data_IF_508845905670
#
_entry.id   IF_508845905670
#
_cell.length_a   1.000
_cell.length_b   1.000
_cell.length_c   1.000
_cell.angle_alpha   90.00
_cell.angle_beta   90.00
_cell.angle_gamma   90.00
#
_symmetry.space_group_name_H-M   'P 1'
#
loop_
_entity.id
_entity.type
_entity.pdbx_description
1 polymer ?
#
# COMPACT_ATOMS: atom_id res chain seq x y z
N UNK A 1 0.79 28.89 29.63
CA UNK A 1 0.75 29.29 28.22
C UNK A 1 0.11 29.69 27.27
N UNK A 2 0.27 30.59 26.37
CA UNK A 2 -0.46 30.83 25.34
C UNK A 2 -0.68 29.93 24.25
N UNK A 3 -1.58 29.91 23.39
CA UNK A 3 -1.33 28.93 22.23
C UNK A 3 -0.14 29.48 21.02
N UNK A 4 0.40 28.70 20.46
CA UNK A 4 1.55 28.67 19.05
C UNK A 4 0.78 27.88 18.46
N UNK A 5 0.50 28.25 17.02
CA UNK A 5 0.02 27.81 16.06
C UNK A 5 0.78 27.01 15.19
N UNK A 6 0.53 25.28 15.17
CA UNK A 6 1.40 24.26 14.33
C UNK A 6 0.36 24.51 13.36
N UNK A 7 0.92 23.82 12.29
CA UNK A 7 0.76 23.43 11.10
C UNK A 7 1.06 21.69 11.05
N UNK A 8 0.08 20.95 10.96
CA UNK A 8 -0.15 19.35 10.81
C UNK A 8 -0.33 19.38 8.99
N UNK A 9 0.66 19.23 8.29
CA UNK A 9 0.38 19.03 6.81
C UNK A 9 0.67 17.37 6.39
N UNK A 10 -0.69 16.76 5.97
CA UNK A 10 -0.97 15.24 5.63
C UNK A 10 -0.87 15.09 4.27
N UNK A 11 0.42 14.92 3.71
CA UNK A 11 0.61 14.98 2.23
C UNK A 11 -0.02 13.30 2.22
N UNK A 12 -0.69 12.71 1.16
CA UNK A 12 -0.89 11.69 0.54
C UNK A 12 -0.45 11.36 -0.57
N UNK A 13 0.20 10.16 -0.77
CA UNK A 13 1.14 10.29 -2.46
C UNK A 13 0.45 8.83 -2.80
N UNK A 14 0.60 8.59 -4.34
CA UNK A 14 0.72 7.14 -4.53
C UNK A 14 1.77 7.05 -5.38
N UNK A 15 2.76 5.87 -5.32
CA UNK A 15 3.84 5.36 -5.56
C UNK A 15 3.33 3.96 -6.74
N UNK A 16 3.66 4.48 -7.86
CA UNK A 16 3.41 3.02 -9.01
C UNK A 16 4.80 2.85 -9.38
N UNK A 17 5.32 1.14 -9.11
CA UNK A 17 6.48 0.85 -9.61
C UNK A 17 6.28 0.11 -10.77
N UNK A 18 6.88 -0.43 -11.77
CA UNK A 18 6.70 -1.15 -12.94
C UNK A 18 7.74 -1.37 -13.13
N UNK A 19 7.90 -2.76 -13.06
CA UNK A 19 9.16 -3.70 -13.45
C UNK A 19 8.55 -4.63 -14.67
N UNK A 20 9.63 -5.11 -15.39
CA UNK A 20 9.57 -5.55 -16.81
C UNK A 20 10.21 -7.25 -15.84
N UNK A 21 9.40 -7.52 -16.97
CA UNK A 21 9.87 -9.37 -16.70
C UNK A 21 10.53 -9.51 -17.32
N UNK A 22 11.67 -10.99 -16.88
CA UNK A 22 12.59 -11.16 -17.62
C UNK A 22 12.69 -12.01 -19.30
N UNK A 23 11.20 -11.87 -19.48
CA UNK A 23 10.77 -12.77 -20.96
C UNK A 23 9.82 -11.62 -21.91
N UNK A 24 9.91 -10.22 -21.68
CA UNK A 24 9.20 -9.24 -21.83
C UNK A 24 9.24 -9.13 -23.74
N UNK A 25 10.68 -9.79 -24.27
CA UNK A 25 10.68 -9.58 -25.47
C UNK A 25 10.11 -10.77 -26.07
N UNK A 26 9.43 -11.28 -25.80
CA UNK A 26 8.97 -12.57 -26.31
C UNK A 26 7.04 -12.89 -25.75
N UNK A 27 7.32 -11.82 -24.88
CA UNK A 27 5.40 -11.48 -24.75
C UNK A 27 4.43 -11.75 -26.36
N UNK A 28 4.69 -10.37 -26.68
CA UNK A 28 3.68 -10.62 -28.05
C UNK A 28 3.95 -12.50 -28.95
N UNK A 29 4.94 -12.77 -29.03
CA UNK A 29 5.41 -14.18 -29.95
C UNK A 29 5.03 -15.10 -29.17
N UNK A 30 4.69 -15.36 -27.81
CA UNK A 30 4.33 -16.45 -27.12
C UNK A 30 3.19 -15.99 -26.66
N UNK A 31 2.59 -15.15 -26.20
CA UNK A 31 1.18 -15.10 -25.49
C UNK A 31 0.42 -14.12 -26.65
N UNK A 32 1.29 -13.61 -27.62
CA UNK A 32 0.12 -12.53 -28.05
C UNK A 32 -0.61 -11.27 -27.70
N UNK A 33 0.32 -11.06 -26.75
CA UNK A 33 -0.79 -9.98 -26.03
C UNK A 33 0.77 -8.38 -26.28
N UNK A 34 0.59 -7.80 -26.54
CA UNK A 34 0.88 -6.33 -26.63
C UNK A 34 0.57 -5.39 -25.58
N UNK A 35 2.09 -4.75 -25.30
CA UNK A 35 2.24 -3.92 -24.52
C UNK A 35 2.63 -4.21 -22.82
N UNK A 36 3.75 -5.10 -23.13
CA UNK A 36 4.51 -5.88 -21.64
C UNK A 36 5.64 -4.45 -21.68
N UNK A 37 6.12 -4.49 -20.51
CA UNK A 37 6.56 -3.88 -19.55
C UNK A 37 7.84 -3.94 -20.03
N UNK A 38 8.54 -2.84 -20.34
CA UNK A 38 9.86 -3.22 -21.45
C UNK A 38 11.21 -2.45 -20.48
N UNK A 39 10.68 -2.03 -19.35
CA UNK A 39 12.04 -1.32 -18.68
C UNK A 39 11.56 -0.66 -17.48
N UNK A 40 11.94 -0.92 -16.17
CA UNK A 40 11.75 -0.52 -14.43
C UNK A 40 11.65 0.56 -14.90
N UNK A 41 10.26 1.23 -14.03
CA UNK A 41 10.10 3.13 -13.79
C UNK A 41 9.29 2.76 -12.23
N UNK A 42 9.26 3.56 -11.90
CA UNK A 42 8.83 4.75 -10.71
C UNK A 42 8.44 6.10 -10.97
N UNK A 43 7.19 5.95 -10.79
CA UNK A 43 6.46 7.00 -10.87
C UNK A 43 5.80 7.43 -9.66
N UNK A 44 5.22 8.70 -9.14
CA UNK A 44 4.93 9.03 -8.27
C UNK A 44 3.51 10.67 -8.03
N UNK A 45 2.97 10.12 -8.18
CA UNK A 45 1.61 11.08 -8.28
C UNK A 45 0.74 11.94 -6.34
N UNK A 46 0.72 12.89 -6.75
CA UNK A 46 0.09 13.51 -5.35
C UNK A 46 -1.52 13.41 -5.53
N UNK A 47 -1.80 12.63 -4.20
CA UNK A 47 -3.23 12.60 -4.11
C UNK A 47 -3.97 13.21 -3.45
N UNK A 48 -3.45 13.73 -2.28
CA UNK A 48 -4.34 14.67 -1.84
C UNK A 48 -3.21 15.48 -0.43
N UNK A 49 -3.37 16.53 0.12
CA UNK A 49 -2.49 17.77 0.86
C UNK A 49 -3.77 18.10 2.01
N UNK A 50 -3.38 17.78 3.25
CA UNK A 50 -4.51 18.42 3.93
C UNK A 50 -3.78 19.41 5.16
N UNK A 51 -4.34 20.59 5.34
CA UNK A 51 -3.35 20.75 6.61
C UNK A 51 -4.96 20.96 7.47
N UNK A 52 -4.03 21.07 8.71
CA UNK A 52 -5.24 20.89 10.20
C UNK A 52 -3.90 21.75 10.91
N UNK A 53 -4.68 23.36 11.26
CA UNK A 53 -3.85 23.88 12.68
C UNK A 53 -4.16 23.12 13.90
N UNK A 54 -3.17 22.79 14.82
CA UNK A 54 -3.38 22.83 16.32
C UNK A 54 -2.97 23.24 17.01
N UNK A 55 -3.14 23.69 18.42
CA UNK A 55 -2.19 24.43 19.55
C UNK A 55 -1.30 24.01 19.91
N UNK A 56 -0.12 24.04 20.15
CA UNK A 56 1.01 23.87 20.95
C UNK A 56 1.62 24.50 22.54
N UNK A 57 1.05 24.49 23.45
CA UNK A 57 1.87 25.70 24.26
C UNK A 57 2.99 26.48 23.98
N UNK A 58 3.05 27.56 23.86
CA UNK A 58 4.22 28.54 23.28
C UNK A 58 5.03 28.86 24.63
N UNK A 59 6.46 28.53 24.84
CA UNK A 59 7.87 28.00 25.99
C UNK A 59 8.11 29.62 26.22
N UNK A 60 8.11 30.90 25.11
CA UNK A 60 8.43 32.08 25.39
C UNK A 60 6.76 32.64 25.90
N UNK A 61 5.96 32.06 26.07
CA UNK A 61 4.71 32.99 26.06
C UNK A 61 3.68 32.28 27.51
N UNK A 62 4.81 32.52 28.71
CA UNK A 62 4.24 31.99 29.97
C UNK A 62 3.93 32.95 30.53
N UNK A 63 2.51 32.55 31.22
CA UNK A 63 2.39 33.71 32.41
C UNK A 63 1.66 33.19 33.83
N UNK A 64 1.98 33.52 34.76
CA UNK A 64 1.89 33.11 36.43
C UNK A 64 0.21 34.17 36.62
N UNK A 65 -0.30 33.54 36.50
CA UNK A 65 -1.83 34.16 37.23
C UNK A 65 -2.19 33.61 38.77
N UNK A 66 -2.61 34.95 39.39
CA UNK A 66 -3.02 35.08 40.40
C UNK A 66 -4.16 35.41 40.80
N UNK A 67 -5.32 34.67 41.42
CA UNK A 67 -6.70 34.85 41.58
C UNK A 67 -6.56 35.71 43.32
N UNK A 68 -7.49 36.50 43.42
CA UNK A 68 -7.76 37.22 44.84
C UNK A 68 -8.38 36.51 45.64
N UNK A 69 -8.01 36.13 46.52
CA UNK A 69 -8.74 34.84 47.99
C UNK A 69 -9.98 35.61 47.56
N UNK A 70 -10.78 34.66 47.86
CA UNK A 70 -12.60 34.65 47.92
C UNK A 70 -12.96 34.88 46.41
N UNK A 71 -12.40 34.88 44.94
CA UNK A 71 -12.42 35.35 44.30
C UNK A 71 -13.42 34.00 43.47
N UNK A 72 -14.24 33.84 42.91
CA UNK A 72 -14.36 32.42 41.82
C UNK A 72 -14.05 32.03 40.78
N UNK A 73 -12.86 32.55 40.75
CA UNK A 73 -12.02 32.65 39.51
C UNK A 73 -11.54 30.84 39.12
N UNK A 74 -11.61 31.07 38.08
CA UNK A 74 -11.03 29.37 37.41
C UNK A 74 -10.56 29.62 36.14
N UNK A 75 -9.69 28.50 35.61
CA UNK A 75 -9.06 28.30 34.45
C UNK A 75 -8.86 27.08 34.12
N UNK A 76 -9.41 27.09 33.17
CA UNK A 76 -9.30 25.32 32.07
C UNK A 76 -8.23 25.43 30.86
N UNK A 77 -7.15 24.55 31.38
CA UNK A 77 -6.46 24.21 30.56
C UNK A 77 -6.06 22.29 30.46
N UNK A 78 -5.43 22.48 28.48
CA UNK A 78 -5.85 21.09 28.02
C UNK A 78 -4.52 20.42 29.11
N UNK A 79 -4.60 18.84 28.40
CA UNK A 79 -3.41 17.83 28.64
C UNK A 79 -2.14 18.29 28.63
N UNK A 80 -1.72 19.65 27.99
CA UNK A 80 -0.40 19.87 27.44
C UNK A 80 -0.16 21.30 28.19
N UNK A 81 -1.21 21.48 29.18
CA UNK A 81 -0.87 23.16 29.64
C UNK A 81 -1.53 24.38 29.28
N UNK A 82 -1.97 24.11 28.06
CA UNK A 82 -2.30 24.92 26.84
C UNK A 82 -3.91 25.83 27.80
N UNK A 83 -3.92 27.03 27.50
CA UNK A 83 -5.04 27.94 27.83
C UNK A 83 -6.08 27.56 27.19
N UNK A 84 -7.68 27.02 27.42
CA UNK A 84 -8.56 26.68 26.86
C UNK A 84 -9.70 27.67 27.35
N UNK A 85 -9.39 28.40 28.56
CA UNK A 85 -10.49 29.43 28.82
C UNK A 85 -10.40 29.83 30.54
N UNK A 86 -11.07 31.33 30.23
CA UNK A 86 -10.97 32.03 32.12
C UNK A 86 -11.98 31.99 32.25
N UNK A 87 -13.03 31.16 33.22
CA UNK A 87 -13.83 31.74 33.85
C UNK A 87 -15.00 31.47 33.27
N UNK A 88 -15.10 30.77 32.12
CA UNK A 88 -16.36 29.82 31.22
C UNK A 88 -16.00 28.66 30.62
N UNK A 89 -17.02 27.67 30.63
CA UNK A 89 -16.69 26.72 30.38
C UNK A 89 -15.90 26.40 28.55
N UNK A 90 -15.14 26.29 28.59
CA UNK A 90 -14.08 25.45 27.02
C UNK A 90 -15.38 25.66 25.71
N UNK A 91 -16.04 26.23 24.93
CA UNK A 91 -16.63 25.32 23.43
C UNK A 91 -15.13 24.72 22.91
N UNK A 92 -15.45 23.57 23.20
CA UNK A 92 -14.77 22.34 22.69
C UNK A 92 -15.18 22.11 21.57
N UNK A 93 -14.94 22.69 20.00
CA UNK A 93 -15.32 22.77 18.84
C UNK A 93 -14.22 21.28 18.60
N UNK A 94 -14.63 20.13 18.55
CA UNK A 94 -14.15 19.21 18.13
C UNK A 94 -12.62 18.77 17.01
N UNK A 95 -11.69 19.92 17.20
CA UNK A 95 -10.58 19.77 16.31
C UNK A 95 -9.52 19.84 17.48
N UNK A 96 -9.61 18.50 17.94
CA UNK A 96 -8.42 17.40 18.86
C UNK A 96 -7.79 17.02 17.67
N UNK A 97 -7.02 17.41 17.12
CA UNK A 97 -5.59 16.75 16.56
C UNK A 97 -4.95 15.99 17.39
N UNK A 98 -5.26 14.63 17.56
CA UNK A 98 -4.10 14.11 17.90
C UNK A 98 -2.99 13.88 17.03
N UNK A 99 -1.81 14.01 17.68
CA UNK A 99 -0.73 14.09 16.58
C UNK A 99 -0.85 12.36 16.38
N UNK A 100 -0.27 12.59 14.62
CA UNK A 100 -0.57 11.06 13.99
C UNK A 100 0.50 9.77 14.62
N UNK A 101 -0.34 8.77 14.89
CA UNK A 101 1.06 7.65 15.03
C UNK A 101 1.46 7.32 13.81
N UNK A 102 2.43 7.55 13.19
CA UNK A 102 3.22 6.56 12.27
C UNK A 102 2.98 5.13 12.10
N UNK A 103 2.16 4.72 11.55
CA UNK A 103 2.13 3.43 10.78
C UNK A 103 3.12 2.98 9.44
N UNK A 104 4.46 2.64 10.12
CA UNK A 104 5.33 1.78 9.21
C UNK A 104 4.88 0.28 8.81
N UNK A 105 4.84 0.99 7.66
CA UNK A 105 4.13 -0.08 6.49
C UNK A 105 5.73 -1.51 6.26
N UNK A 106 6.11 -2.45 6.37
CA UNK A 106 7.20 -3.32 6.23
C UNK A 106 7.22 -3.52 5.04
N UNK A 107 8.31 -3.36 4.03
CA UNK A 107 8.51 -3.60 2.61
C UNK A 107 7.91 -4.76 2.22
N UNK A 108 7.24 -5.46 1.17
CA UNK A 108 6.64 -6.47 0.98
C UNK A 108 8.49 -7.27 -0.16
N UNK A 109 8.61 -8.68 0.03
CA UNK A 109 9.57 -9.11 0.09
C UNK A 109 9.46 -9.80 -1.51
N UNK A 110 10.55 -9.20 -2.61
CA UNK A 110 10.62 -8.85 -3.62
C UNK A 110 10.82 -10.43 -4.55
N UNK A 111 10.12 -11.79 -4.06
CA UNK A 111 10.71 -12.99 -4.44
C UNK A 111 9.48 -13.41 -5.10
N UNK A 112 8.51 -12.95 -5.33
CA UNK A 112 7.31 -13.90 -6.27
C UNK A 112 7.91 -14.42 -7.50
N UNK A 113 8.69 -14.47 -8.40
CA UNK A 113 8.99 -14.92 -8.97
C UNK A 113 9.80 -16.44 -8.78
N UNK A 114 10.45 -16.75 -7.65
CA UNK A 114 11.07 -18.16 -6.85
C UNK A 114 10.03 -19.26 -7.06
N UNK A 115 8.96 -18.90 -6.75
CA UNK A 115 7.44 -19.93 -6.76
C UNK A 115 7.44 -20.14 -7.80
N UNK A 116 7.05 -20.53 -9.31
CA UNK A 116 6.96 -20.46 -9.67
C UNK A 116 8.03 -21.13 -11.06
N UNK A 117 9.07 -21.11 -11.38
CA UNK A 117 10.41 -21.94 -11.54
C UNK A 117 10.47 -23.30 -11.35
N UNK A 118 9.92 -24.05 -12.70
CA UNK A 118 9.92 -25.62 -12.70
C UNK A 118 11.64 -26.19 -12.96
N UNK A 119 11.69 -27.40 -12.66
CA UNK A 119 12.54 -27.87 -12.75
C UNK A 119 13.67 -27.41 -14.53
N UNK A 120 12.42 -28.23 -14.94
CA UNK A 120 12.31 -28.12 -16.58
C UNK A 120 13.18 -26.54 -17.21
N UNK A 121 12.21 -25.31 -16.29
CA UNK A 121 12.59 -24.40 -16.35
C UNK A 121 14.11 -23.53 -15.95
N UNK A 122 14.43 -24.15 -14.99
CA UNK A 122 16.00 -23.84 -14.58
C UNK A 122 17.39 -25.04 -15.36
N UNK A 123 17.11 -25.83 -15.73
CA UNK A 123 17.36 -26.59 -16.91
C UNK A 123 17.80 -25.57 -18.37
N UNK A 124 16.90 -24.99 -18.33
CA UNK A 124 17.36 -24.33 -20.01
C UNK A 124 18.20 -23.65 -20.20
N UNK A 125 19.04 -23.49 -20.93
CA UNK A 125 20.59 -22.44 -20.66
C UNK A 125 20.44 -21.60 -21.85
N UNK A 126 19.44 -21.11 -21.95
CA UNK A 126 18.77 -19.75 -23.15
C UNK A 126 17.45 -19.13 -22.72
N UNK A 127 17.65 -18.00 -22.73
CA UNK A 127 16.44 -16.86 -22.13
C UNK A 127 15.18 -17.44 -22.85
N UNK A 128 15.87 -17.60 -24.62
CA UNK A 128 14.51 -17.78 -25.15
C UNK A 128 14.11 -19.28 -24.88
N UNK A 129 14.87 -20.37 -24.97
CA UNK A 129 14.18 -21.38 -24.17
C UNK A 129 13.47 -21.55 -23.46
N UNK A 130 13.78 -20.49 -22.31
CA UNK A 130 12.98 -20.64 -20.56
C UNK A 130 11.62 -19.82 -21.13
N UNK A 131 11.89 -19.03 -22.13
CA UNK A 131 10.65 -17.99 -22.18
C UNK A 131 9.67 -19.16 -23.03
N UNK A 132 10.40 -19.98 -23.61
CA UNK A 132 9.05 -21.12 -24.50
C UNK A 132 8.54 -22.31 -23.48
N UNK A 133 9.66 -22.09 -22.23
CA UNK A 133 9.08 -23.54 -21.50
C UNK A 133 8.03 -22.74 -20.49
N UNK A 134 8.01 -21.79 -19.81
CA UNK A 134 7.25 -20.61 -19.20
C UNK A 134 6.22 -20.65 -20.35
N UNK A 135 5.86 -20.50 -21.14
CA UNK A 135 4.74 -20.34 -21.92
C UNK A 135 4.29 -21.32 -22.22
N UNK A 136 4.48 -22.26 -22.48
CA UNK A 136 3.65 -24.03 -22.51
C UNK A 136 3.33 -24.56 -20.98
N UNK A 137 4.10 -23.90 -20.05
CA UNK A 137 3.43 -24.22 -18.23
C UNK A 137 2.19 -23.01 -18.07
N UNK A 138 2.57 -21.83 -18.57
CA UNK A 138 1.29 -21.29 -18.84
C UNK A 138 -0.24 -21.52 -19.47
N UNK A 139 -0.14 -22.21 -20.72
CA UNK A 139 -0.69 -22.95 -21.72
C UNK A 139 -1.52 -24.21 -21.01
N UNK A 140 -0.91 -25.16 -20.19
CA UNK A 140 -1.15 -25.96 -19.43
C UNK A 140 -2.04 -25.72 -18.50
N UNK A 141 -1.70 -24.45 -17.64
CA UNK A 141 -2.46 -24.07 -16.42
C UNK A 141 -3.92 -23.63 -17.06
N UNK A 142 -3.55 -23.05 -17.96
CA UNK A 142 -5.06 -22.36 -18.73
C UNK A 142 -6.09 -23.68 -19.30
N UNK A 143 -5.54 -24.61 -19.71
CA UNK A 143 -6.28 -25.90 -20.23
C UNK A 143 -6.96 -26.14 -18.85
N UNK A 144 -5.92 -27.03 -18.13
CA UNK A 144 -6.29 -27.45 -16.31
C UNK A 144 -7.24 -26.84 -15.95
N UNK A 145 -7.12 -25.46 -15.69
CA UNK A 145 -8.58 -24.75 -15.30
C UNK A 145 -9.87 -24.86 -16.73
N UNK A 146 -10.02 -24.70 -17.47
CA UNK A 146 -10.82 -24.61 -18.66
C UNK A 146 -11.43 -26.09 -18.15
N UNK A 147 -10.60 -27.27 -18.13
CA UNK A 147 -11.15 -28.60 -17.73
C UNK A 147 -12.02 -28.99 -16.62
N UNK A 148 -11.06 -28.10 -15.63
CA UNK A 148 -12.21 -28.31 -14.30
C UNK A 148 -13.38 -27.60 -14.38
N UNK A 149 -13.24 -26.23 -15.00
CA UNK A 149 -14.38 -25.40 -14.94
C UNK A 149 -15.49 -26.30 -15.76
N UNK A 150 -14.98 -26.79 -17.52
CA UNK A 150 -15.82 -27.92 -18.15
C UNK A 150 -16.18 -28.61 -17.78
N UNK A 151 -15.83 -29.14 -16.14
CA UNK A 151 -16.27 -30.88 -16.00
C UNK A 151 -15.29 -31.74 -16.39
N UNK A 152 -14.67 -31.30 -17.73
CA UNK A 152 -13.60 -32.55 -18.34
C UNK A 152 -12.42 -33.06 -17.59
N UNK A 153 -12.50 -33.43 -16.41
CA UNK A 153 -11.54 -33.91 -15.42
C UNK A 153 -12.05 -35.24 -15.12
N UNK A 154 -11.06 -36.28 -15.09
CA UNK A 154 -11.28 -37.88 -14.06
C UNK A 154 -12.12 -37.64 -13.33
N UNK A 155 -11.58 -36.93 -12.06
CA UNK A 155 -12.38 -36.73 -10.94
C UNK A 155 -12.46 -35.33 -10.73
N UNK A 156 -13.58 -34.89 -10.41
CA UNK A 156 -14.00 -33.18 -9.54
C UNK A 156 -13.29 -33.11 -8.59
N UNK A 157 -13.67 -31.84 -7.51
CA UNK A 157 -13.53 -31.92 -6.46
C UNK A 157 -14.30 -32.36 -5.49
N UNK A 158 -14.17 -33.15 -4.49
CA UNK A 158 -15.51 -33.54 -3.65
C UNK A 158 -16.08 -31.80 -3.10
N UNK A 159 -15.62 -31.24 -3.11
CA UNK A 159 -17.03 -29.83 -2.33
C UNK A 159 -16.51 -28.97 -2.73
N UNK A 160 -17.50 -27.70 -2.34
CA UNK A 160 -16.76 -26.04 -3.55
C UNK A 160 -15.45 -25.38 -2.90
N UNK A 161 -15.32 -25.77 -1.46
CA UNK A 161 -14.19 -25.44 -1.20
C UNK A 161 -12.76 -25.36 -1.62
N UNK A 162 -12.79 -27.02 -1.81
CA UNK A 162 -11.60 -27.41 -2.79
C UNK A 162 -11.36 -27.55 -4.06
N UNK A 163 -12.52 -26.93 -5.07
CA UNK A 163 -12.79 -26.20 -6.07
C UNK A 163 -12.40 -24.96 -5.88
N UNK A 164 -12.93 -24.04 -5.38
CA UNK A 164 -12.38 -22.67 -5.08
C UNK A 164 -10.96 -22.70 -5.07
N UNK A 165 -10.12 -23.24 -3.67
CA UNK A 165 -8.69 -23.51 -3.51
C UNK A 165 -8.06 -23.73 -4.86
N UNK A 166 -8.21 -24.85 -5.52
CA UNK A 166 -7.74 -25.69 -6.58
C UNK A 166 -7.95 -24.47 -7.88
N UNK A 167 -8.69 -23.76 -7.93
CA UNK A 167 -8.64 -22.60 -8.91
C UNK A 167 -7.84 -21.39 -8.66
N UNK A 168 -8.16 -20.94 -7.22
CA UNK A 168 -7.44 -19.84 -6.81
C UNK A 168 -5.42 -20.35 -7.20
N UNK A 169 -4.99 -21.40 -6.84
CA UNK A 169 -3.88 -21.37 -6.85
C UNK A 169 -3.94 -21.81 -8.51
N UNK A 170 -4.40 -22.27 -9.58
CA UNK A 170 -4.25 -22.35 -11.13
C UNK A 170 -4.47 -20.46 -11.54
N UNK A 171 -4.83 -19.86 -10.91
CA UNK A 171 -5.16 -18.61 -10.97
C UNK A 171 -3.62 -17.56 -10.41
N UNK A 172 -3.44 -18.26 -9.42
CA UNK A 172 -2.05 -17.49 -9.06
C UNK A 172 -1.01 -18.07 -9.42
N UNK A 173 -0.77 -18.88 -10.60
CA UNK A 173 0.28 -19.34 -11.23
C UNK A 173 0.30 -19.02 -12.64
N UNK A 174 -1.25 -18.96 -12.83
CA UNK A 174 -0.95 -18.15 -14.56
C UNK A 174 -0.65 -17.12 -14.50
N UNK A 175 -1.34 -16.23 -12.89
CA UNK A 175 -0.73 -14.78 -13.00
C UNK A 175 1.21 -14.54 -12.91
N UNK A 176 1.16 -14.93 -11.90
CA UNK A 176 2.76 -15.60 -11.65
C UNK A 176 3.53 -15.61 -13.34
N UNK A 177 2.78 -16.32 -13.73
CA UNK A 177 4.06 -16.77 -15.11
C UNK A 177 3.58 -16.03 -16.32
N UNK A 178 2.42 -15.05 -16.28
CA UNK A 178 1.91 -14.32 -17.28
C UNK A 178 2.76 -12.86 -16.64
N UNK A 179 3.25 -12.84 -15.93
CA UNK A 179 3.99 -11.71 -15.15
C UNK A 179 5.52 -11.87 -15.82
N UNK A 180 5.98 -13.04 -15.94
CA UNK A 180 7.47 -12.99 -16.63
C UNK A 180 7.46 -12.65 -18.15
N UNK A 181 6.70 -12.26 -18.49
CA UNK A 181 6.50 -11.81 -20.04
C UNK A 181 5.93 -10.20 -20.11
N UNK A 182 4.79 -9.97 -19.05
CA UNK A 182 4.05 -8.81 -19.29
C UNK A 182 4.78 -7.55 -18.07
N UNK A 183 5.61 -8.08 -16.94
CA UNK A 183 5.96 -7.30 -15.98
C UNK A 183 5.08 -6.85 -14.78
N UNK A 184 5.25 -6.90 -14.03
CA UNK A 184 4.39 -6.23 -12.56
C UNK A 184 4.37 -4.93 -12.26
N UNK A 185 3.22 -4.49 -12.52
CA UNK A 185 2.51 -3.06 -11.46
C UNK A 185 1.98 -3.25 -10.06
N UNK A 186 2.89 -2.39 -9.64
CA UNK A 186 2.80 -2.12 -7.69
C UNK A 186 2.23 -0.83 -7.40
N UNK A 187 1.11 -0.58 -7.20
CA UNK A 187 0.81 0.47 -6.42
C UNK A 187 0.58 0.84 -4.90
N UNK A 188 1.19 1.64 -4.52
CA UNK A 188 1.66 1.82 -2.97
C UNK A 188 1.21 3.51 -2.20
N UNK A 189 0.28 3.45 -1.69
CA UNK A 189 -0.17 4.77 -1.10
C UNK A 189 0.82 4.89 0.24
N UNK A 190 1.41 6.14 -0.35
CA UNK A 190 2.43 6.53 1.03
C UNK A 190 1.34 8.11 1.76
N UNK A 191 1.67 7.96 3.20
CA UNK A 191 1.34 8.95 3.81
C UNK A 191 2.15 9.72 4.48
N UNK A 192 2.56 11.29 4.17
CA UNK A 192 3.70 11.79 5.43
C UNK A 192 3.31 12.71 6.23
N UNK A 193 3.31 13.11 7.31
CA UNK A 193 3.17 14.28 8.46
C UNK A 193 4.03 15.48 8.10
N UNK A 194 4.14 16.05 7.67
CA UNK A 194 4.70 17.88 8.32
C UNK A 194 4.54 18.46 9.43
N UNK A 195 5.23 19.06 10.17
CA UNK A 195 4.71 19.89 11.09
C UNK A 195 5.54 21.17 10.56
N UNK A 196 4.78 22.10 10.70
CA UNK A 196 5.28 23.63 10.37
C UNK A 196 4.89 24.48 11.26
N UNK A 197 5.35 25.14 11.45
CA UNK A 197 5.58 26.45 12.52
C UNK A 197 5.42 27.61 12.43
#
# INVERSE_FOLDING_TARGET
SLPQTHLDIEVVATKTTRKAGPYYQYAEKYLGIPGAITQDSEEWALSSVKVTPYGVPDPEEQYLMQFKPGGNGYIVLDENGLLLSINTEPVIDSIVSTAPKQKQESPLDNNEYAKVYSEELLMSASTAKMAEVAAKQLYRIRESRLNLVTGEVDELPADGESFKLIIQQLDEQEAALTALFMGTTQTETIVKHFDYI
#
